data_IF_270585149565
#
_entry.id   IF_270585149565
#
_cell.length_a   1.000
_cell.length_b   1.000
_cell.length_c   1.000
_cell.angle_alpha   90.00
_cell.angle_beta   90.00
_cell.angle_gamma   90.00
#
_symmetry.space_group_name_H-M   'P 1'
#
loop_
_entity.id
_entity.type
_entity.pdbx_description
1 polymer ?
#
# COMPACT_ATOMS: atom_id res chain seq x y z
N UNK A 1 18.48 6.09 -3.12
CA UNK A 1 18.43 7.28 -2.58
C UNK A 1 16.66 7.41 -1.51
N UNK A 2 16.97 7.20 0.04
CA UNK A 2 15.45 7.54 0.49
C UNK A 2 14.73 8.98 0.23
N UNK A 3 13.55 9.23 -0.44
CA UNK A 3 12.51 9.87 -0.94
C UNK A 3 11.88 10.71 -0.16
N UNK A 4 11.98 12.15 0.45
CA UNK A 4 11.43 12.38 1.49
C UNK A 4 10.45 13.55 1.27
N UNK A 5 10.71 14.14 -0.56
CA UNK A 5 9.57 14.75 -1.25
C UNK A 5 9.58 14.34 -2.09
N UNK A 6 8.78 14.75 -3.10
CA UNK A 6 8.96 14.38 -5.24
C UNK A 6 9.70 15.01 -5.55
N UNK A 7 10.78 13.89 -6.17
CA UNK A 7 11.88 14.64 -6.88
C UNK A 7 11.98 15.06 -7.87
N UNK A 8 10.44 15.62 -8.19
CA UNK A 8 10.23 15.95 -9.52
C UNK A 8 9.48 17.45 -9.32
N UNK A 9 8.72 17.88 -8.45
CA UNK A 9 7.98 18.67 -8.00
C UNK A 9 7.99 19.41 -6.75
N UNK A 10 8.79 19.04 -5.89
CA UNK A 10 8.80 18.71 -4.69
C UNK A 10 7.95 19.18 -3.03
N UNK A 11 6.61 18.11 -3.68
CA UNK A 11 5.65 18.05 -2.86
C UNK A 11 6.08 17.37 -1.83
N UNK A 12 5.29 17.11 -0.76
CA UNK A 12 5.05 15.90 0.83
C UNK A 12 4.29 15.39 0.69
N UNK A 13 2.92 15.85 -0.04
CA UNK A 13 2.17 14.51 -0.34
C UNK A 13 2.14 13.78 -1.32
N UNK A 14 2.15 12.23 -0.72
CA UNK A 14 1.73 11.08 -1.79
C UNK A 14 0.56 10.61 -1.50
N UNK A 15 0.42 9.68 -2.50
CA UNK A 15 -0.64 8.85 -2.60
C UNK A 15 0.04 7.16 -2.22
N UNK A 16 -0.35 6.24 -1.53
CA UNK A 16 0.21 4.97 -2.05
C UNK A 16 -1.22 3.92 -2.01
N UNK A 17 -1.00 2.75 -2.97
CA UNK A 17 -1.62 1.87 -3.39
C UNK A 17 -1.41 1.11 -3.20
N UNK A 18 -2.02 0.02 -2.59
CA UNK A 18 -1.77 -1.39 -2.08
C UNK A 18 -2.42 -2.41 -2.38
N UNK A 19 -1.85 -3.68 -2.29
CA UNK A 19 -2.81 -4.61 -2.32
C UNK A 19 -3.03 -5.83 -1.07
N UNK A 20 -3.80 -5.92 -0.23
CA UNK A 20 -4.04 -6.39 1.06
C UNK A 20 -4.54 -7.96 0.26
N UNK A 21 -4.15 -8.84 0.98
CA UNK A 21 -4.56 -10.10 0.66
C UNK A 21 -5.08 -10.96 2.26
N UNK A 22 -6.47 -11.28 2.04
CA UNK A 22 -6.81 -12.47 3.64
C UNK A 22 -7.12 -12.94 3.39
N UNK A 23 -6.77 -14.36 4.46
CA UNK A 23 -7.09 -15.63 4.47
C UNK A 23 -8.29 -15.47 4.80
N UNK A 24 -9.83 -16.24 4.32
CA UNK A 24 -11.06 -16.49 4.66
C UNK A 24 -11.18 -17.63 4.89
N UNK A 25 -12.36 -18.38 5.28
CA UNK A 25 -12.94 -19.38 5.61
C UNK A 25 -14.49 -18.79 5.78
N UNK A 26 -15.47 -19.87 4.99
CA UNK A 26 -16.60 -19.60 4.84
C UNK A 26 -17.11 -20.42 6.14
N UNK A 27 -17.65 -20.05 7.33
CA UNK A 27 -18.29 -20.62 8.85
C UNK A 27 -19.39 -22.12 8.70
N UNK A 28 -19.29 -23.30 8.71
CA UNK A 28 -20.40 -23.90 8.94
C UNK A 28 -21.68 -24.10 9.45
N UNK A 29 -21.34 -22.71 10.34
CA UNK A 29 -22.97 -22.98 10.86
C UNK A 29 -23.53 -21.72 10.07
N UNK A 30 -23.47 -20.61 9.45
CA UNK A 30 -24.00 -19.32 9.13
C UNK A 30 -23.47 -19.12 7.38
N UNK A 31 -22.58 -20.20 7.19
CA UNK A 31 -22.12 -20.31 5.74
C UNK A 31 -21.71 -18.49 5.34
N UNK A 32 -21.26 -17.85 6.25
CA UNK A 32 -20.84 -16.67 5.96
C UNK A 32 -19.00 -17.08 6.05
N UNK A 33 -18.51 -15.55 4.74
CA UNK A 33 -17.34 -15.51 4.25
C UNK A 33 -16.51 -14.77 5.74
N UNK A 34 -15.59 -15.27 6.03
CA UNK A 34 -15.17 -13.90 7.62
C UNK A 34 -13.54 -14.37 6.89
N UNK A 35 -13.02 -13.22 6.87
CA UNK A 35 -11.80 -13.03 6.85
C UNK A 35 -11.11 -13.36 8.12
N UNK A 36 -10.37 -14.15 8.68
CA UNK A 36 -9.46 -13.98 9.74
C UNK A 36 -8.16 -13.85 9.82
N UNK A 37 -7.27 -13.45 8.86
CA UNK A 37 -6.45 -13.17 9.18
C UNK A 37 -5.54 -12.82 7.39
N UNK A 38 -4.29 -11.39 7.72
CA UNK A 38 -3.39 -10.82 6.67
C UNK A 38 -2.73 -11.93 6.43
N UNK A 39 -2.75 -12.77 4.67
CA UNK A 39 -1.91 -13.47 4.04
C UNK A 39 -0.76 -12.53 3.68
N UNK A 40 -0.97 -11.66 3.01
CA UNK A 40 -0.18 -10.31 2.17
C UNK A 40 -0.48 -9.14 2.11
N UNK A 41 0.80 -8.77 2.20
CA UNK A 41 0.26 -7.03 2.27
C UNK A 41 2.05 -6.31 1.44
N UNK A 42 1.45 -5.76 0.29
CA UNK A 42 2.00 -5.43 -0.60
C UNK A 42 1.82 -4.24 -1.40
N UNK A 43 2.84 -3.07 -1.42
CA UNK A 43 2.70 -1.65 -1.81
C UNK A 43 3.24 -1.98 -3.43
N UNK A 44 1.56 -1.45 -3.84
CA UNK A 44 2.40 -1.17 -5.80
C UNK A 44 3.15 -0.16 -5.86
N UNK A 45 2.52 0.67 -5.84
CA UNK A 45 2.92 2.02 -6.38
C UNK A 45 2.59 3.14 -5.25
N UNK A 46 3.31 4.39 -5.34
CA UNK A 46 3.40 5.29 -4.71
C UNK A 46 3.42 6.68 -5.68
N UNK A 47 2.81 7.25 -5.91
CA UNK A 47 2.53 8.76 -6.29
C UNK A 47 2.45 9.87 -5.77
N UNK A 48 2.80 10.87 -6.61
CA UNK A 48 3.16 12.24 -5.89
C UNK A 48 1.37 12.62 -6.31
N UNK A 49 0.76 13.39 -5.25
CA UNK A 49 -0.47 13.79 -5.14
C UNK A 49 -0.47 14.87 -6.44
N UNK A 50 0.33 15.60 -6.28
CA UNK A 50 0.52 16.81 -7.39
C UNK A 50 0.86 16.88 -8.41
N UNK A 51 1.80 16.20 -9.28
CA UNK A 51 2.34 15.79 -10.47
C UNK A 51 2.58 14.13 -10.86
N UNK A 52 1.42 13.19 -10.19
CA UNK A 52 1.35 11.78 -10.54
C UNK A 52 2.51 11.02 -10.64
N UNK A 53 3.95 11.68 -10.40
CA UNK A 53 5.30 10.92 -10.67
C UNK A 53 5.02 9.77 -9.78
N UNK A 54 5.35 8.56 -10.42
CA UNK A 54 5.30 7.40 -9.99
C UNK A 54 6.85 7.21 -9.28
N UNK A 55 6.45 6.00 -8.07
CA UNK A 55 8.00 5.94 -7.26
C UNK A 55 7.55 4.11 -7.06
N UNK A 56 8.83 2.99 -6.70
CA UNK A 56 8.42 2.14 -5.89
C UNK A 56 8.48 2.27 -4.21
N UNK A 57 8.28 0.92 -3.85
CA UNK A 57 8.64 0.80 -2.54
C UNK A 57 9.85 1.15 -1.83
N UNK A 58 10.62 0.54 -2.77
CA UNK A 58 12.04 0.59 -2.64
C UNK A 58 12.66 1.98 -2.84
N UNK A 59 11.79 3.18 -3.00
CA UNK A 59 12.83 4.19 -3.24
C UNK A 59 12.55 5.00 -2.08
N UNK A 60 11.77 4.31 -0.80
CA UNK A 60 10.99 5.20 0.33
C UNK A 60 11.89 4.35 1.46
N UNK A 61 12.84 4.96 2.34
CA UNK A 61 13.89 3.41 3.40
C UNK A 61 12.44 3.34 4.41
N UNK A 62 11.65 3.84 4.77
CA UNK A 62 10.56 3.60 5.84
C UNK A 62 9.54 4.15 5.93
N UNK A 63 8.64 3.48 5.36
CA UNK A 63 6.97 3.67 4.76
C UNK A 63 6.76 2.97 6.24
N UNK A 64 5.78 3.80 6.93
CA UNK A 64 5.55 3.29 8.57
C UNK A 64 3.40 3.43 8.16
N UNK A 65 2.91 2.00 8.47
CA UNK A 65 1.73 1.94 8.77
C UNK A 65 1.51 1.55 10.10
#
# INVERSE_FOLDING_TARGET
MAIRRCSNCGCEDFLIQETIVHKAATSEEDGELTAYKVFSHVIEIIFCEQCEKEYSEEDFENINF
#
